data_IF_515424603396
#
_entry.id   IF_515424603396
#
_cell.length_a   1.000
_cell.length_b   1.000
_cell.length_c   1.000
_cell.angle_alpha   90.00
_cell.angle_beta   90.00
_cell.angle_gamma   90.00
#
_symmetry.space_group_name_H-M   'P 1'
#
loop_
_entity.id
_entity.type
_entity.pdbx_description
1 polymer ?
#
# COMPACT_ATOMS: atom_id res chain seq x y z
N UNK A 1 0.83 15.65 -14.01
CA UNK A 1 0.32 16.06 -12.49
C UNK A 1 1.35 16.59 -11.59
N UNK A 2 1.48 17.63 -10.52
CA UNK A 2 2.21 18.25 -10.00
C UNK A 2 1.92 17.80 -8.54
N UNK A 3 3.09 17.34 -7.66
CA UNK A 3 2.79 16.76 -6.45
C UNK A 3 3.07 18.47 -5.41
N UNK A 4 2.30 18.45 -4.12
CA UNK A 4 3.21 19.59 -2.77
C UNK A 4 3.25 18.58 -1.94
N UNK A 5 3.98 19.18 -0.99
CA UNK A 5 3.66 18.89 0.54
C UNK A 5 1.89 18.97 1.09
N UNK A 6 1.95 17.97 1.79
CA UNK A 6 0.93 18.07 3.22
C UNK A 6 0.87 19.33 3.94
N UNK A 7 2.20 19.61 4.14
CA UNK A 7 2.74 20.99 5.38
C UNK A 7 2.83 21.85 4.81
N UNK A 8 3.60 22.32 3.29
CA UNK A 8 3.94 22.92 2.43
C UNK A 8 3.20 23.22 1.19
N UNK A 9 1.99 24.09 0.88
CA UNK A 9 1.66 23.75 -0.50
C UNK A 9 2.64 24.99 -1.42
N UNK A 10 3.53 25.56 -1.01
CA UNK A 10 4.38 26.25 -2.08
C UNK A 10 5.22 24.72 -2.93
N UNK A 11 5.40 23.93 -1.74
CA UNK A 11 6.35 23.17 -2.75
C UNK A 11 5.38 22.18 -3.97
N UNK A 12 5.98 22.96 -4.91
CA UNK A 12 5.79 21.85 -5.98
C UNK A 12 6.94 21.26 -7.34
N UNK A 13 6.54 20.55 -7.09
CA UNK A 13 7.59 18.98 -7.82
C UNK A 13 6.95 18.32 -8.88
N UNK A 14 7.47 17.24 -9.69
CA UNK A 14 6.66 16.45 -10.61
C UNK A 14 7.18 15.08 -10.22
N UNK A 15 6.57 14.28 -10.55
CA UNK A 15 5.87 12.86 -10.58
C UNK A 15 7.68 11.76 -10.46
N UNK A 16 8.53 12.20 -11.11
CA UNK A 16 10.27 11.87 -11.20
C UNK A 16 10.92 12.06 -9.73
N UNK A 17 10.46 13.68 -9.18
CA UNK A 17 11.01 14.09 -8.51
C UNK A 17 10.18 13.53 -6.72
N UNK A 18 8.86 13.62 -6.95
CA UNK A 18 8.53 13.19 -5.58
C UNK A 18 8.85 11.49 -5.44
N UNK A 19 9.05 11.22 -5.90
CA UNK A 19 9.55 9.33 -5.92
C UNK A 19 11.08 9.43 -5.46
N UNK A 20 11.74 10.35 -6.51
CA UNK A 20 13.10 10.33 -5.72
C UNK A 20 13.28 10.74 -4.43
N UNK A 21 13.12 12.12 -3.98
CA UNK A 21 12.80 12.38 -2.91
C UNK A 21 12.38 11.60 -1.83
N UNK A 22 11.26 10.62 -1.81
CA UNK A 22 10.83 9.83 -1.10
C UNK A 22 9.44 10.55 -0.34
N UNK A 23 10.15 11.80 0.36
CA UNK A 23 9.33 12.20 1.45
C UNK A 23 9.90 14.13 1.12
N UNK A 24 9.17 14.91 1.43
CA UNK A 24 9.67 16.25 1.22
C UNK A 24 10.46 16.63 2.91
N UNK A 25 11.19 18.13 2.37
CA UNK A 25 11.89 18.30 3.76
C UNK A 25 11.74 19.00 4.82
N UNK A 26 10.08 19.21 4.76
CA UNK A 26 9.18 19.98 5.60
C UNK A 26 8.89 19.37 6.77
N UNK A 27 9.08 17.33 6.78
CA UNK A 27 9.21 16.46 7.11
C UNK A 27 7.36 16.12 7.29
N UNK A 28 6.35 16.54 5.82
CA UNK A 28 5.68 15.91 5.61
C UNK A 28 5.39 14.78 4.28
N UNK A 29 4.26 14.58 3.67
CA UNK A 29 4.52 13.68 2.43
C UNK A 29 3.82 13.99 1.22
N UNK A 30 4.29 13.80 0.27
CA UNK A 30 3.53 14.20 -0.93
C UNK A 30 2.63 13.88 -1.58
N UNK A 31 1.67 14.93 -2.02
CA UNK A 31 0.41 14.57 -2.42
C UNK A 31 -0.29 15.37 -3.46
N UNK A 32 -0.78 14.53 -4.59
CA UNK A 32 -1.10 15.15 -5.81
C UNK A 32 -1.48 16.70 -5.42
N UNK A 33 -1.23 17.68 -6.55
CA UNK A 33 -1.62 18.88 -6.38
C UNK A 33 -3.52 19.17 -7.11
N UNK A 34 -3.71 17.99 -8.30
CA UNK A 34 -4.49 18.56 -9.38
C UNK A 34 -4.41 17.02 -9.76
N UNK A 35 -5.94 16.96 -9.88
CA UNK A 35 -6.30 15.37 -10.30
C UNK A 35 -7.03 15.43 -11.79
N UNK A 36 -6.37 15.00 -12.57
CA UNK A 36 -7.34 14.84 -14.27
C UNK A 36 -8.69 14.34 -13.94
N UNK A 37 -9.36 14.86 -14.58
CA UNK A 37 -11.00 13.84 -15.15
C UNK A 37 -10.59 12.90 -15.83
N UNK A 38 -10.73 11.38 -15.47
CA UNK A 38 -10.68 10.62 -16.57
C UNK A 38 -11.90 9.52 -16.27
N UNK A 39 -13.52 10.41 -16.26
CA UNK A 39 -14.59 10.02 -16.18
C UNK A 39 -14.60 8.78 -17.59
N UNK A 40 -14.65 9.90 -18.68
CA UNK A 40 -14.93 9.00 -19.82
C UNK A 40 -14.06 7.69 -20.13
N UNK A 41 -13.06 8.28 -19.84
CA UNK A 41 -11.72 7.06 -19.84
C UNK A 41 -12.22 5.85 -18.99
N UNK A 42 -12.55 5.91 -17.88
CA UNK A 42 -12.94 4.78 -16.95
C UNK A 42 -14.19 4.07 -17.29
N UNK A 43 -14.93 4.82 -17.82
CA UNK A 43 -16.65 4.31 -18.37
C UNK A 43 -16.34 3.65 -19.47
N UNK A 44 -14.98 4.14 -20.36
CA UNK A 44 -14.63 3.43 -21.78
C UNK A 44 -13.85 1.57 -21.31
N UNK A 45 -13.42 1.92 -19.73
CA UNK A 45 -12.72 0.31 -19.73
C UNK A 45 -14.03 -0.51 -19.37
N UNK A 46 -13.55 -1.64 -19.72
CA UNK A 46 -14.46 -2.85 -19.68
C UNK A 46 -13.62 -4.65 -18.68
N UNK A 47 -14.10 -5.58 -18.80
CA UNK A 47 -13.78 -7.05 -18.20
C UNK A 47 -12.37 -7.30 -19.26
N UNK A 48 -12.30 -6.72 -20.06
CA UNK A 48 -11.36 -6.96 -20.94
C UNK A 48 -9.92 -6.23 -20.89
N UNK A 49 -10.17 -5.38 -20.50
CA UNK A 49 -9.10 -4.39 -19.88
C UNK A 49 -7.88 -4.71 -19.06
N UNK A 50 -6.84 -5.39 -19.24
CA UNK A 50 -6.23 -5.84 -18.68
C UNK A 50 -5.39 -5.20 -17.46
N UNK A 51 -5.16 -5.34 -16.10
CA UNK A 51 -4.63 -4.29 -14.69
C UNK A 51 -3.68 -3.64 -15.41
N UNK A 52 -2.48 -4.40 -16.08
CA UNK A 52 -1.09 -3.80 -16.73
C UNK A 52 -1.83 -2.10 -17.66
N UNK A 53 -2.83 -2.25 -18.62
CA UNK A 53 -3.44 -1.38 -19.46
C UNK A 53 -3.94 -0.43 -18.41
N UNK A 54 -4.96 -0.70 -17.44
CA UNK A 54 -5.51 0.60 -16.52
C UNK A 54 -4.17 1.01 -15.61
N UNK A 55 -3.31 0.13 -15.25
CA UNK A 55 -2.28 0.90 -14.75
C UNK A 55 -1.07 1.90 -15.90
N UNK A 56 -1.08 1.56 -16.86
CA UNK A 56 -0.24 2.00 -18.10
C UNK A 56 -1.05 3.58 -17.95
N UNK A 57 -2.37 3.37 -18.58
CA UNK A 57 -3.34 4.55 -18.51
C UNK A 57 -3.63 5.72 -17.54
N UNK A 58 -3.31 5.05 -16.50
CA UNK A 58 -3.43 5.46 -14.83
C UNK A 58 -1.99 6.43 -14.67
N UNK A 59 -1.04 5.22 -14.98
CA UNK A 59 0.47 6.16 -14.62
C UNK A 59 0.84 7.50 -15.59
N UNK A 60 0.17 7.39 -16.51
CA UNK A 60 0.42 8.15 -17.67
C UNK A 60 -0.25 9.26 -17.43
N UNK A 61 -1.37 9.59 -16.46
CA UNK A 61 -2.09 10.63 -15.98
C UNK A 61 -1.16 11.43 -14.82
N UNK A 62 -0.66 10.38 -14.16
CA UNK A 62 0.22 10.89 -12.91
C UNK A 62 1.49 11.48 -13.12
N UNK A 63 2.02 10.95 -14.04
CA UNK A 63 3.10 11.37 -14.76
C UNK A 63 3.25 12.55 -15.85
N UNK A 64 2.28 12.63 -16.66
CA UNK A 64 1.80 13.70 -17.43
C UNK A 64 2.89 13.44 -18.52
N UNK A 65 3.23 14.74 -18.68
CA UNK A 65 4.69 15.23 -19.99
C UNK A 65 6.14 14.49 -19.60
N UNK A 66 6.42 13.81 -18.24
CA UNK A 66 7.60 13.39 -17.94
C UNK A 66 7.96 12.48 -18.47
N UNK A 67 7.02 11.25 -19.30
CA UNK A 67 7.24 9.86 -19.87
C UNK A 67 6.12 10.08 -21.18
N UNK A 68 6.91 9.17 -21.94
CA UNK A 68 5.23 8.67 -23.37
C UNK A 68 4.85 8.05 -22.81
N UNK A 69 3.97 7.67 -23.07
CA UNK A 69 2.43 6.70 -23.04
C UNK A 69 3.04 5.63 -23.06
N UNK A 70 4.01 4.84 -24.31
CA UNK A 70 4.65 3.63 -24.06
C UNK A 70 5.34 3.54 -23.09
N UNK A 71 6.26 4.50 -22.68
CA UNK A 71 7.47 3.99 -21.60
C UNK A 71 6.11 3.74 -20.22
N UNK A 72 5.12 4.89 -19.82
CA UNK A 72 4.05 4.62 -19.07
C UNK A 72 3.94 3.40 -19.14
N UNK A 73 2.82 2.40 -20.15
CA UNK A 73 2.40 1.24 -20.11
C UNK A 73 3.72 0.26 -20.39
N UNK A 74 5.02 0.59 -20.41
CA UNK A 74 5.79 -0.70 -20.33
C UNK A 74 6.61 -0.58 -18.74
N UNK A 75 6.30 0.20 -18.37
CA UNK A 75 6.56 0.38 -16.62
C UNK A 75 5.37 -0.56 -16.09
N UNK A 76 4.00 -0.05 -16.25
CA UNK A 76 3.03 -0.58 -15.95
C UNK A 76 2.71 -2.61 -15.99
N UNK A 77 3.30 -2.54 -17.62
CA UNK A 77 3.29 -4.11 -18.62
C UNK A 77 4.85 -4.90 -17.25
N UNK A 78 5.78 -4.32 -16.56
CA UNK A 78 7.20 -4.82 -16.64
C UNK A 78 6.05 -4.99 -14.96
N UNK A 79 5.94 -3.69 -14.17
CA UNK A 79 5.33 -4.18 -12.54
C UNK A 79 4.07 -4.76 -12.37
N UNK A 80 3.40 -5.45 -13.18
CA UNK A 80 2.10 -6.48 -13.03
C UNK A 80 2.16 -7.45 -13.79
N UNK A 81 2.58 -8.81 -13.70
CA UNK A 81 2.85 -9.86 -14.61
C UNK A 81 1.75 -10.49 -13.54
N UNK A 82 1.21 -10.13 -12.96
CA UNK A 82 -0.04 -10.78 -11.99
C UNK A 82 -0.96 -9.42 -11.73
N UNK A 83 -2.39 -9.88 -11.55
CA UNK A 83 -3.50 -9.14 -11.54
C UNK A 83 -4.29 -9.41 -10.13
N UNK A 84 -4.99 -8.06 -9.95
CA UNK A 84 -5.99 -8.23 -8.45
C UNK A 84 -7.33 -9.21 -9.35
N UNK A 85 -8.13 -10.16 -8.22
CA UNK A 85 -9.43 -10.66 -8.74
C UNK A 85 -10.45 -9.33 -8.26
N UNK A 86 -11.47 -9.20 -9.11
CA UNK A 86 -13.08 -9.52 -8.54
C UNK A 86 -13.40 -10.55 -8.74
N UNK A 87 -14.33 -11.41 -7.44
CA UNK A 87 -15.29 -12.29 -7.34
C UNK A 87 -16.78 -11.81 -7.33
N UNK A 88 -17.41 -12.08 -7.42
CA UNK A 88 -19.05 -11.93 -7.27
C UNK A 88 -19.41 -13.06 -6.18
N UNK A 89 -19.96 -12.59 -4.68
CA UNK A 89 -19.76 -13.75 -3.91
C UNK A 89 -21.53 -14.08 -3.67
N UNK A 90 -22.27 -12.67 -4.06
CA UNK A 90 -23.43 -12.82 -3.73
C UNK A 90 -24.02 -11.69 -4.61
N UNK A 91 -25.69 -11.30 -4.71
CA UNK A 91 -26.49 -10.77 -5.77
C UNK A 91 -25.46 -9.07 -5.46
N UNK A 92 -24.97 -8.50 -4.25
CA UNK A 92 -24.68 -7.60 -3.91
C UNK A 92 -23.35 -7.35 -3.16
N UNK A 93 -22.52 -8.53 -2.94
CA UNK A 93 -21.53 -9.15 -2.22
C UNK A 93 -20.40 -8.89 -3.28
N UNK A 94 -19.12 -8.20 -2.81
CA UNK A 94 -18.01 -8.63 -4.43
C UNK A 94 -16.92 -8.90 -3.52
N UNK A 95 -16.18 -9.84 -3.50
CA UNK A 95 -14.35 -9.61 -3.06
C UNK A 95 -13.20 -9.12 -4.15
N UNK A 96 -12.69 -7.77 -3.55
CA UNK A 96 -11.41 -7.63 -4.45
C UNK A 96 -10.48 -7.90 -3.97
N UNK A 97 -9.76 -9.08 -4.29
CA UNK A 97 -8.89 -9.87 -3.75
C UNK A 97 -7.38 -9.17 -4.37
N UNK A 98 -6.79 -8.65 -3.23
CA UNK A 98 -5.68 -8.33 -3.99
C UNK A 98 -3.74 -9.37 -3.37
N UNK A 99 -4.17 -10.17 -3.38
CA UNK A 99 -3.10 -10.97 -2.77
C UNK A 99 -2.73 -12.06 -3.55
N UNK A 100 -3.49 -12.71 -5.20
CA UNK A 100 -2.80 -13.07 -6.42
C UNK A 100 -1.33 -12.40 -6.71
N UNK A 101 -0.49 -12.22 -5.95
CA UNK A 101 0.82 -12.43 -5.79
C UNK A 101 1.98 -13.15 -5.33
N UNK A 102 2.95 -13.28 -5.90
CA UNK A 102 3.94 -14.22 -5.45
C UNK A 102 3.76 -14.74 -4.22
N UNK A 103 4.29 -13.39 -3.11
CA UNK A 103 3.86 -13.51 -1.80
C UNK A 103 2.80 -13.42 -1.12
N UNK A 104 1.46 -13.47 -2.05
CA UNK A 104 0.10 -13.20 -1.52
C UNK A 104 -0.03 -12.44 -0.64
N UNK A 105 0.82 -10.94 -0.71
CA UNK A 105 0.52 -9.62 -0.33
C UNK A 105 0.37 -8.50 -1.16
N UNK A 106 -0.74 -7.52 -1.47
CA UNK A 106 -1.10 -6.50 -1.81
C UNK A 106 -0.48 -5.65 -1.98
N UNK A 107 1.34 -5.49 -0.54
CA UNK A 107 2.15 -4.78 -0.71
C UNK A 107 3.15 -4.97 -1.82
N UNK A 108 3.12 -6.01 -2.48
CA UNK A 108 3.59 -6.34 -4.01
C UNK A 108 3.35 -5.73 -5.33
N UNK A 109 2.59 -5.33 -5.45
CA UNK A 109 2.01 -4.50 -6.46
C UNK A 109 2.15 -2.98 -6.24
N UNK A 110 2.62 -2.77 -5.55
CA UNK A 110 3.05 -1.10 -5.22
C UNK A 110 4.58 -1.20 -4.90
N UNK A 111 5.04 -2.04 -4.72
CA UNK A 111 6.66 -2.07 -4.60
C UNK A 111 6.98 -2.94 -5.92
N UNK A 112 6.45 -3.07 -6.88
CA UNK A 112 6.76 -3.81 -8.15
C UNK A 112 6.35 -2.44 -8.93
N UNK A 113 5.75 -1.52 -8.86
CA UNK A 113 5.27 -0.15 -9.55
C UNK A 113 6.30 1.09 -9.33
N UNK A 114 6.68 0.76 -7.88
CA UNK A 114 7.44 1.73 -7.03
C UNK A 114 8.78 1.63 -7.83
N UNK A 115 9.14 0.24 -7.88
CA UNK A 115 10.53 0.10 -8.29
C UNK A 115 11.10 0.08 -9.99
N UNK A 116 9.72 -0.42 -10.72
CA UNK A 116 9.74 -0.06 -12.20
C UNK A 116 9.68 1.43 -12.94
N UNK A 117 9.08 2.08 -12.15
CA UNK A 117 9.06 3.67 -12.04
C UNK A 117 10.86 3.93 -11.96
N UNK A 118 11.32 3.92 -10.72
CA UNK A 118 12.36 4.39 -10.07
C UNK A 118 13.36 3.87 -10.83
N UNK A 119 13.56 2.86 -11.30
CA UNK A 119 14.49 2.24 -12.14
C UNK A 119 14.46 2.66 -13.67
N UNK A 120 13.69 3.38 -14.32
CA UNK A 120 12.95 4.30 -15.37
C UNK A 120 13.72 5.31 -14.84
N UNK A 121 13.72 6.32 -13.72
CA UNK A 121 14.05 7.54 -13.91
C UNK A 121 15.49 7.41 -13.41
N UNK A 122 16.04 6.45 -12.83
CA UNK A 122 17.36 6.48 -12.87
C UNK A 122 18.10 6.34 -13.72
N UNK A 123 17.64 5.47 -14.59
CA UNK A 123 18.16 5.05 -15.90
C UNK A 123 18.18 6.72 -16.89
N UNK A 124 17.35 7.53 -16.97
CA UNK A 124 17.36 8.71 -17.27
C UNK A 124 18.34 9.27 -17.09
N UNK A 125 18.03 9.30 -15.67
CA UNK A 125 19.01 10.22 -14.93
C UNK A 125 20.64 9.72 -15.08
N UNK A 126 20.75 8.36 -15.07
CA UNK A 126 22.30 8.57 -14.94
C UNK A 126 22.76 8.02 -13.62
N UNK A 127 21.84 7.75 -12.13
CA UNK A 127 22.04 7.65 -11.06
C UNK A 127 21.25 6.47 -10.14
N UNK A 128 21.51 6.63 -9.07
CA UNK A 128 21.13 5.70 -8.54
C UNK A 128 20.18 5.46 -7.13
N UNK A 129 19.55 4.14 -6.72
CA UNK A 129 19.13 4.96 -5.41
C UNK A 129 19.19 3.48 -4.19
N UNK A 130 19.25 3.73 -3.36
CA UNK A 130 19.20 2.30 -1.97
C UNK A 130 18.13 2.25 -1.50
N UNK A 131 16.91 1.06 -1.46
CA UNK A 131 16.02 1.25 -0.38
C UNK A 131 16.72 0.89 1.33
N UNK A 132 16.24 1.35 2.09
CA UNK A 132 16.97 1.11 3.36
C UNK A 132 15.13 1.08 4.23
N UNK A 133 14.62 -0.51 4.53
CA UNK A 133 13.35 -0.83 4.87
C UNK A 133 14.16 -1.67 5.99
N UNK A 134 12.84 -1.44 7.35
CA UNK A 134 12.93 -2.80 8.27
C UNK A 134 12.06 -3.63 7.97
N UNK A 135 11.87 -5.21 7.73
CA UNK A 135 10.99 -6.50 7.40
C UNK A 135 10.54 -7.78 8.15
N UNK A 136 9.85 -7.95 8.40
CA UNK A 136 9.55 -9.29 8.63
C UNK A 136 9.28 -10.50 7.71
N UNK A 137 9.11 -10.20 6.30
CA UNK A 137 8.69 -11.16 5.61
C UNK A 137 8.53 -10.36 4.40
N UNK A 138 7.33 -10.13 3.75
CA UNK A 138 6.54 -9.80 2.41
C UNK A 138 7.17 -8.91 2.46
N UNK A 139 7.49 -7.63 2.72
CA UNK A 139 7.83 -6.41 2.28
C UNK A 139 9.73 -6.52 1.76
N UNK A 140 9.99 -8.00 2.46
CA UNK A 140 11.85 -7.78 2.05
C UNK A 140 11.76 -8.16 0.76
N UNK A 141 11.30 -9.76 0.94
CA UNK A 141 10.72 -10.56 -0.31
C UNK A 141 10.29 -10.12 -1.37
N UNK A 142 9.09 -9.37 -1.64
CA UNK A 142 8.81 -8.64 -2.35
C UNK A 142 9.77 -7.49 -3.46
N UNK A 143 10.60 -6.78 -2.20
CA UNK A 143 11.53 -6.05 -2.75
C UNK A 143 12.69 -6.82 -3.73
N UNK A 144 13.13 -7.47 -2.75
CA UNK A 144 14.32 -8.25 -3.15
C UNK A 144 14.11 -9.13 -4.69
N UNK A 145 13.34 -9.75 -4.39
CA UNK A 145 12.58 -10.24 -6.18
C UNK A 145 12.53 -8.94 -7.26
N UNK A 146 12.02 -7.99 -6.45
CA UNK A 146 12.00 -7.19 -8.00
C UNK A 146 12.95 -6.52 -8.20
N UNK A 147 13.60 -6.14 -7.23
CA UNK A 147 15.29 -5.25 -7.66
C UNK A 147 16.25 -6.22 -8.30
N UNK A 148 15.73 -7.46 -8.41
CA UNK A 148 16.94 -8.45 -8.79
C UNK A 148 17.13 -7.87 -10.22
N UNK A 149 18.42 -8.28 -10.62
CA UNK A 149 19.35 -8.20 -11.72
C UNK A 149 19.12 -6.03 -12.44
N UNK A 150 18.60 -5.39 -11.51
CA UNK A 150 18.66 -4.01 -11.64
C UNK A 150 19.49 -3.24 -11.44
N UNK A 151 20.50 -2.54 -11.72
CA UNK A 151 21.81 -1.69 -11.97
C UNK A 151 21.75 -1.05 -11.15
N UNK A 152 21.20 -0.04 -11.48
CA UNK A 152 20.79 1.50 -10.65
C UNK A 152 20.18 1.43 -9.31
N UNK A 153 19.73 0.20 -9.03
CA UNK A 153 18.75 0.41 -7.55
C UNK A 153 19.34 -0.83 -6.58
N UNK A 154 19.62 -0.50 -5.39
CA UNK A 154 20.33 -1.49 -4.10
C UNK A 154 19.18 -1.63 -2.95
N UNK A 155 19.38 -2.78 -1.98
CA UNK A 155 18.06 -2.61 -0.72
C UNK A 155 19.35 -2.59 0.39
N UNK A 156 19.02 -2.22 1.41
CA UNK A 156 19.53 -2.67 2.69
C UNK A 156 18.18 -2.86 3.50
N UNK A 157 18.12 -4.03 4.04
CA UNK A 157 16.66 -4.72 4.74
C UNK A 157 17.31 -5.41 5.74
N UNK A 158 16.77 -4.37 7.27
CA UNK A 158 16.72 -4.55 8.37
C UNK A 158 15.99 -6.04 8.63
N UNK A 159 16.33 -7.35 9.42
CA UNK A 159 15.47 -7.89 10.55
C UNK A 159 15.57 -8.54 11.48
N UNK A 160 14.55 -8.71 12.36
CA UNK A 160 15.05 -9.14 13.36
C UNK A 160 15.57 -10.44 13.17
N UNK A 161 16.66 -11.10 14.49
CA UNK A 161 17.37 -12.19 14.18
C UNK A 161 16.57 -13.50 13.77
N UNK A 162 16.99 -14.16 12.96
CA UNK A 162 16.14 -15.36 12.36
C UNK A 162 14.84 -15.05 11.51
N UNK A 163 14.65 -13.77 11.20
CA UNK A 163 13.34 -13.50 10.78
C UNK A 163 13.70 -13.01 8.62
N UNK A 164 14.90 -13.71 8.58
CA UNK A 164 15.06 -13.54 6.99
C UNK A 164 14.30 -14.40 6.11
N UNK A 165 13.72 -13.60 5.11
CA UNK A 165 12.19 -14.75 4.24
C UNK A 165 12.73 -14.12 2.95
N UNK A 166 12.44 -15.19 1.63
CA UNK A 166 12.44 -14.63 0.29
C UNK A 166 13.66 -14.17 -0.34
N UNK A 167 14.67 -14.59 0.17
CA UNK A 167 15.54 -13.85 -0.15
C UNK A 167 16.74 -15.45 -0.93
N UNK A 168 17.61 -15.36 -2.04
CA UNK A 168 18.55 -16.06 -2.23
C UNK A 168 20.11 -15.75 -2.45
N UNK A 169 20.59 -17.06 -2.45
CA UNK A 169 22.57 -16.76 -2.59
C UNK A 169 22.21 -15.85 -3.19
N UNK A 170 21.68 -15.32 -4.67
CA UNK A 170 22.19 -14.62 -6.05
C UNK A 170 21.59 -13.14 -5.97
N UNK A 171 20.86 -13.05 -4.23
CA UNK A 171 19.86 -11.44 -3.99
C UNK A 171 21.26 -11.39 -3.06
N UNK A 172 22.37 -11.60 -2.64
CA UNK A 172 23.17 -10.79 -1.86
C UNK A 172 24.22 -9.94 -2.27
N UNK A 173 24.47 -8.85 -1.88
CA UNK A 173 25.60 -7.97 -2.20
C UNK A 173 26.88 -8.38 -2.81
N UNK A 174 27.24 -9.27 -1.70
CA UNK A 174 28.35 -10.06 -1.34
C UNK A 174 28.90 -11.43 -2.85
N UNK A 175 27.95 -11.92 -3.09
CA UNK A 175 28.01 -12.53 -4.17
C UNK A 175 27.13 -11.86 -5.86
N UNK A 176 27.16 -10.90 -5.97
CA UNK A 176 27.21 -9.97 -7.05
C UNK A 176 25.70 -9.25 -6.88
N UNK A 177 25.02 -9.87 -6.16
CA UNK A 177 23.64 -9.24 -6.43
C UNK A 177 23.45 -7.87 -5.82
N UNK A 178 22.19 -7.31 -5.13
CA UNK A 178 22.00 -6.08 -4.93
C UNK A 178 21.19 -5.74 -3.94
N UNK A 179 20.98 -6.93 -2.58
CA UNK A 179 20.59 -6.75 -1.58
C UNK A 179 21.66 -7.10 -0.23
N UNK A 180 21.61 -5.91 0.40
CA UNK A 180 22.31 -6.07 2.13
C UNK A 180 21.08 -6.41 2.56
N UNK A 181 21.03 -7.60 3.75
CA UNK A 181 20.04 -8.07 4.27
C UNK A 181 21.47 -7.91 5.67
N UNK A 182 20.59 -7.68 6.74
CA UNK A 182 21.03 -7.52 8.23
C UNK A 182 20.48 -7.61 9.09
N UNK A 183 20.87 -8.93 9.95
CA UNK A 183 20.08 -9.41 11.06
C UNK A 183 20.15 -8.04 12.44
N UNK A 184 19.48 -7.68 13.32
CA UNK A 184 19.36 -7.10 13.96
C UNK A 184 19.04 -7.38 15.59
N UNK A 185 20.22 -7.17 16.24
CA UNK A 185 19.68 -8.28 17.50
C UNK A 185 18.44 -7.24 18.83
N UNK A 186 17.47 -7.72 18.25
CA UNK A 186 16.14 -7.08 18.60
C UNK A 186 15.08 -7.05 18.06
N UNK A 187 13.68 -6.70 18.21
CA UNK A 187 12.45 -6.90 17.48
C UNK A 187 12.21 -6.06 16.48
N UNK A 188 11.23 -6.42 15.73
CA UNK A 188 10.90 -5.20 14.39
C UNK A 188 10.92 -4.12 14.97
N UNK A 189 10.34 -3.93 15.96
CA UNK A 189 10.65 -1.99 16.40
C UNK A 189 11.79 -1.56 16.51
N UNK A 190 12.58 -2.17 16.93
CA UNK A 190 14.24 -1.49 17.16
C UNK A 190 14.58 -1.50 15.47
N UNK A 191 14.45 -2.63 14.61
CA UNK A 191 14.26 -1.99 13.45
C UNK A 191 14.24 -0.98 12.68
N UNK A 192 12.78 -0.67 12.97
CA UNK A 192 12.50 0.75 13.01
C UNK A 192 12.78 1.70 13.41
N UNK A 193 13.38 1.73 14.69
CA UNK A 193 14.12 2.94 15.50
C UNK A 193 15.49 2.79 14.42
N UNK A 194 15.99 1.71 14.47
CA UNK A 194 17.68 1.97 13.34
C UNK A 194 16.86 2.67 11.60
N UNK A 195 16.01 2.40 11.62
CA UNK A 195 15.25 3.30 9.84
C UNK A 195 15.27 4.67 10.40
N UNK A 196 14.54 4.64 11.35
CA UNK A 196 14.30 6.29 11.61
C UNK A 196 15.50 6.85 12.00
N UNK A 197 16.48 6.55 13.05
CA UNK A 197 17.97 7.70 12.92
C UNK A 197 18.61 7.45 12.16
N UNK A 198 18.34 6.54 11.17
CA UNK A 198 19.20 6.67 9.86
C UNK A 198 19.04 7.67 8.59
N UNK A 199 17.71 8.08 8.67
CA UNK A 199 16.26 8.81 7.60
C UNK A 199 16.69 10.45 8.90
N UNK A 200 16.89 10.64 9.77
CA UNK A 200 17.33 11.83 10.31
C UNK A 200 18.50 12.50 10.40
N UNK A 201 19.18 11.32 9.85
CA UNK A 201 21.08 12.11 9.49
C UNK A 201 20.64 12.20 7.84
N UNK A 202 20.27 13.56 7.41
CA UNK A 202 20.58 14.28 5.85
C UNK A 202 21.80 13.45 5.07
N UNK A 203 22.68 13.84 5.78
CA UNK A 203 23.95 13.75 4.77
C UNK A 203 23.94 11.85 4.45
N UNK A 204 23.34 10.99 5.57
CA UNK A 204 23.76 9.70 4.90
C UNK A 204 22.52 9.22 3.97
N UNK A 205 21.02 9.87 4.12
CA UNK A 205 20.34 9.65 3.15
C UNK A 205 20.72 10.43 1.63
N UNK A 206 21.13 11.37 1.46
CA UNK A 206 22.03 11.87 0.32
C UNK A 206 22.91 11.24 -0.20
N UNK A 207 24.08 10.83 0.63
CA UNK A 207 25.29 9.92 0.03
C UNK A 207 24.99 8.93 -0.59
N UNK A 208 23.77 7.73 0.07
CA UNK A 208 23.84 6.30 -0.09
C UNK A 208 22.33 7.06 -1.18
N UNK A 209 21.68 7.65 -1.34
CA UNK A 209 20.49 8.18 -2.22
C UNK A 209 19.37 7.33 -1.47
N UNK A 210 19.28 7.55 -0.42
CA UNK A 210 17.92 6.67 0.57
C UNK A 210 17.17 6.78 -0.13
N UNK A 211 15.68 5.47 -0.23
CA UNK A 211 14.68 5.88 -0.32
C UNK A 211 13.87 4.57 0.38
N UNK A 212 12.68 4.60 1.10
CA UNK A 212 11.42 3.38 1.18
C UNK A 212 10.60 2.71 0.02
N UNK A 213 10.58 1.52 0.47
CA UNK A 213 9.35 0.73 -0.52
C UNK A 213 8.16 0.36 0.17
N UNK A 214 8.02 1.49 1.57
CA UNK A 214 6.83 1.43 1.66
C UNK A 214 6.02 2.71 1.32
N UNK A 215 4.88 3.34 2.03
CA UNK A 215 4.11 4.32 1.67
C UNK A 215 4.32 5.69 1.81
N UNK A 216 5.28 5.59 2.67
CA UNK A 216 6.00 6.73 2.15
C UNK A 216 6.16 7.76 1.46
N UNK A 217 7.16 6.93 0.51
CA UNK A 217 7.10 7.07 -1.26
C UNK A 217 5.41 7.08 -1.67
N UNK A 218 5.54 8.29 -2.58
CA UNK A 218 4.23 8.23 -2.86
C UNK A 218 4.15 7.26 -4.35
N UNK A 219 4.98 7.20 -4.97
CA UNK A 219 4.93 6.07 -5.95
C UNK A 219 4.31 4.55 -5.80
N UNK A 220 4.68 4.26 -4.22
CA UNK A 220 4.07 3.33 -3.77
C UNK A 220 2.94 3.09 -3.36
N UNK A 221 2.75 4.26 -2.77
CA UNK A 221 0.66 4.75 -2.69
C UNK A 221 -0.32 5.13 -4.17
N UNK A 222 0.50 5.28 -5.10
CA UNK A 222 -0.32 5.66 -6.09
C UNK A 222 -0.62 4.26 -6.87
N UNK A 223 0.10 3.21 -6.76
CA UNK A 223 0.05 2.08 -7.39
C UNK A 223 -1.34 1.23 -6.99
N UNK A 224 -2.06 1.49 -6.24
CA UNK A 224 -2.94 0.87 -4.97
C UNK A 224 -4.50 1.80 -5.66
N UNK A 225 -4.17 3.07 -6.41
CA UNK A 225 -5.56 3.66 -6.72
C UNK A 225 -6.01 3.04 -7.93
N UNK A 226 -5.00 2.28 -8.71
CA UNK A 226 -4.98 1.22 -9.79
C UNK A 226 -6.53 0.08 -9.94
N UNK A 227 -6.48 -0.22 -8.56
CA UNK A 227 -7.64 -1.51 -8.00
C UNK A 227 -8.54 -1.22 -8.27
N UNK A 228 -9.19 -0.17 -7.81
CA UNK A 228 -10.49 0.48 -7.79
C UNK A 228 -11.42 0.79 -9.48
N UNK A 229 -10.25 1.65 -10.51
CA UNK A 229 -10.70 1.59 -11.48
C UNK A 229 -10.85 -0.13 -12.09
N UNK A 230 -9.60 -0.65 -12.20
CA UNK A 230 -9.93 -1.85 -12.37
C UNK A 230 -11.18 -3.01 -12.01
N UNK A 231 -11.67 -2.88 -10.58
CA UNK A 231 -12.03 -3.36 -9.83
C UNK A 231 -14.04 -2.98 -10.74
N UNK A 232 -14.08 -1.54 -10.91
CA UNK A 232 -15.53 -1.21 -11.95
C UNK A 232 -15.23 -1.27 -13.01
N UNK A 233 -14.21 -1.53 -13.79
CA UNK A 233 -14.42 -1.69 -14.82
C UNK A 233 -15.04 -3.39 -15.28
N UNK A 234 -15.29 -3.96 -14.21
CA UNK A 234 -15.78 -5.65 -14.31
C UNK A 234 -16.79 -5.31 -13.39
N UNK A 235 -17.62 -4.39 -12.46
CA UNK A 235 -18.54 -4.11 -11.74
C UNK A 235 -19.98 -3.91 -12.26
N UNK A 236 -19.40 -2.84 -13.36
CA UNK A 236 -20.56 -1.75 -14.35
C UNK A 236 -21.30 -2.52 -14.85
N UNK A 237 -21.13 -3.22 -15.63
CA UNK A 237 -22.19 -4.27 -15.84
C UNK A 237 -23.19 -5.22 -15.20
N UNK A 238 -22.45 -5.73 -13.64
CA UNK A 238 -23.31 -6.36 -12.91
C UNK A 238 -23.83 -5.89 -11.98
N UNK A 239 -23.77 -4.29 -11.49
CA UNK A 239 -24.58 -3.81 -10.61
C UNK A 239 -25.31 -2.52 -11.06
N UNK A 240 -26.57 -2.10 -10.97
CA UNK A 240 -27.45 -1.26 -10.95
C UNK A 240 -27.41 -0.07 -10.17
N UNK A 241 -27.25 -0.29 -8.34
CA UNK A 241 -27.45 0.84 -8.00
C UNK A 241 -25.75 1.38 -7.23
N UNK A 242 -26.12 2.30 -5.84
CA UNK A 242 -24.53 2.48 -5.71
C UNK A 242 -23.45 1.23 -5.44
N UNK A 243 -22.07 1.70 -5.41
CA UNK A 243 -20.61 0.77 -5.37
C UNK A 243 -20.14 1.75 -4.03
N UNK A 244 -19.93 0.73 -2.83
CA UNK A 244 -19.47 0.83 -1.82
C UNK A 244 -17.93 0.08 -1.37
N UNK A 245 -17.04 0.47 -0.97
CA UNK A 245 -15.97 -0.01 -1.11
C UNK A 245 -15.56 -0.35 0.28
N UNK A 246 -15.69 -1.46 1.25
CA UNK A 246 -14.99 -1.95 2.18
C UNK A 246 -13.66 -2.00 2.60
N UNK A 247 -12.92 -1.58 3.39
CA UNK A 247 -11.53 -2.20 3.39
C UNK A 247 -11.09 -2.02 4.88
N UNK A 248 -10.23 -2.83 5.36
CA UNK A 248 -9.36 -2.34 6.54
C UNK A 248 -8.60 -0.93 6.12
N UNK A 249 -8.51 -0.29 7.56
CA UNK A 249 -7.57 1.14 7.89
C UNK A 249 -6.31 0.70 7.46
N UNK A 250 -5.29 -0.07 8.05
CA UNK A 250 -4.17 -0.04 8.70
C UNK A 250 -3.50 1.17 8.52
N UNK A 251 -2.56 1.95 7.64
CA UNK A 251 -1.93 2.63 7.98
C UNK A 251 -2.60 3.86 6.92
N UNK A 252 -4.11 3.33 6.66
CA UNK A 252 -4.72 4.29 5.78
C UNK A 252 -4.52 4.18 4.00
N UNK A 253 -3.64 3.65 3.97
CA UNK A 253 -2.77 4.01 2.33
C UNK A 253 -4.11 3.67 1.24
N UNK A 254 -4.81 2.13 1.68
CA UNK A 254 -5.95 1.83 0.79
C UNK A 254 -6.89 2.60 0.69
N UNK A 255 -7.24 3.12 1.70
CA UNK A 255 -8.51 3.94 1.50
C UNK A 255 -7.71 5.46 0.87
N UNK A 256 -6.80 5.89 0.87
CA UNK A 256 -6.20 7.21 0.80
C UNK A 256 -6.01 7.03 -1.39
N UNK A 257 -5.72 5.71 -1.53
CA UNK A 257 -5.66 5.37 -2.76
C UNK A 257 -7.54 4.98 -3.66
N UNK A 258 -8.13 4.44 -2.55
CA UNK A 258 -9.20 4.93 -3.34
C UNK A 258 -10.07 6.08 -3.16
N UNK A 259 -9.73 6.67 -2.28
CA UNK A 259 -10.20 8.14 -2.25
C UNK A 259 -9.29 9.44 -3.99
N UNK A 260 -8.09 8.85 -3.95
CA UNK A 260 -7.95 9.17 -5.20
C UNK A 260 -8.53 8.94 -6.40
N UNK A 261 -8.65 7.68 -6.34
CA UNK A 261 -9.48 7.09 -7.72
C UNK A 261 -10.82 8.15 -7.48
N UNK A 262 -11.60 8.20 -6.67
CA UNK A 262 -12.90 8.91 -6.56
C UNK A 262 -12.37 10.10 -6.90
N UNK A 263 -11.07 11.29 -6.94
CA UNK A 263 -10.82 12.17 -7.20
C UNK A 263 -10.01 12.27 -8.76
N UNK A 264 -9.92 11.12 -9.53
CA UNK A 264 -9.69 10.76 -10.36
C UNK A 264 -11.29 10.41 -11.39
N UNK A 265 -12.56 11.01 -10.86
CA UNK A 265 -13.64 10.99 -10.91
C UNK A 265 -14.21 9.17 -11.42
N UNK A 266 -14.02 8.75 -10.50
CA UNK A 266 -14.11 7.31 -10.55
C UNK A 266 -15.57 6.85 -9.49
N UNK A 267 -16.81 6.18 -10.48
CA UNK A 267 -17.77 6.21 -9.85
C UNK A 267 -17.63 5.12 -8.60
N UNK A 268 -17.71 6.18 -7.58
CA UNK A 268 -17.95 5.32 -5.93
C UNK A 268 -18.65 6.15 -5.35
N UNK A 269 -19.43 5.53 -4.50
CA UNK A 269 -20.35 5.45 -3.12
C UNK A 269 -20.00 6.48 -1.86
N UNK A 270 -18.84 5.27 -2.16
CA UNK A 270 -18.53 5.71 -0.64
C UNK A 270 -17.59 4.54 -0.07
N UNK A 271 -16.95 5.27 1.47
CA UNK A 271 -15.89 4.02 1.64
C UNK A 271 -16.19 3.53 2.72
N UNK A 272 -16.22 2.41 3.33
CA UNK A 272 -16.39 2.02 4.71
C UNK A 272 -15.39 1.32 5.36
N UNK A 273 -15.11 1.69 6.75
CA UNK A 273 -14.06 1.46 7.30
C UNK A 273 -14.28 1.07 8.79
N UNK A 274 -13.53 0.44 9.38
CA UNK A 274 -13.92 -0.08 10.91
C UNK A 274 -12.89 1.31 11.29
N UNK A 275 -13.21 1.64 12.93
CA UNK A 275 -12.76 3.05 13.69
C UNK A 275 -11.40 2.33 13.98
N UNK A 276 -10.50 3.54 14.39
CA UNK A 276 -9.07 3.51 14.46
C UNK A 276 -8.87 4.53 15.73
N UNK A 277 -8.01 4.63 16.45
CA UNK A 277 -7.62 5.50 17.14
C UNK A 277 -7.99 6.99 16.79
N UNK A 278 -6.98 6.99 15.36
CA UNK A 278 -7.69 8.36 14.82
C UNK A 278 -8.62 8.74 13.28
N UNK A 279 -9.37 7.64 13.06
CA UNK A 279 -10.53 7.99 12.94
C UNK A 279 -12.10 7.43 13.64
N UNK A 280 -12.51 8.44 14.24
CA UNK A 280 -13.86 7.97 15.28
C UNK A 280 -15.28 8.27 14.41
N UNK A 281 -16.04 8.05 14.94
CA UNK A 281 -17.57 8.40 14.11
C UNK A 281 -18.32 9.27 15.81
N UNK A 282 -19.36 10.31 15.20
CA UNK A 282 -19.60 11.43 15.94
C UNK A 282 -20.64 10.64 16.05
N UNK A 283 -21.80 11.17 17.37
CA UNK A 283 -23.14 11.06 17.93
C UNK A 283 -24.09 10.81 16.37
N UNK A 284 -23.73 11.54 15.62
CA UNK A 284 -24.25 11.45 13.86
C UNK A 284 -23.95 10.18 13.19
N UNK A 285 -23.27 9.72 13.58
CA UNK A 285 -22.36 8.36 12.71
C UNK A 285 -21.18 8.49 11.66
N UNK A 286 -20.86 10.39 11.74
CA UNK A 286 -20.16 10.76 10.86
C UNK A 286 -19.07 10.49 10.82
N UNK A 287 -18.18 10.00 10.07
CA UNK A 287 -16.09 10.18 9.99
C UNK A 287 -15.90 11.42 10.54
N UNK A 288 -15.20 11.24 11.93
CA UNK A 288 -14.10 12.46 12.61
C UNK A 288 -12.77 11.91 12.65
N UNK A 289 -11.97 12.68 12.02
CA UNK A 289 -10.77 12.49 12.30
C UNK A 289 -9.88 13.02 13.20
N UNK A 290 -9.33 12.65 14.00
CA UNK A 290 -9.02 12.88 15.48
C UNK A 290 -7.93 13.84 15.71
N UNK A 291 -6.65 13.42 14.64
CA UNK A 291 -5.59 14.45 14.33
C UNK A 291 -5.68 15.69 14.03
N UNK A 292 -7.03 16.05 13.19
CA UNK A 292 -7.18 17.33 12.75
C UNK A 292 -7.32 18.60 13.94
N UNK A 293 -7.31 17.93 15.14
CA UNK A 293 -7.22 18.86 16.37
C UNK A 293 -5.58 19.21 16.69
N UNK A 294 -4.53 18.73 15.84
CA UNK A 294 -3.36 19.01 15.99
C UNK A 294 -2.90 19.51 14.94
N UNK A 295 -2.41 21.15 15.10
CA UNK A 295 -1.65 21.62 14.27
C UNK A 295 -1.04 21.04 14.07
N UNK A 296 -0.73 21.37 12.27
CA UNK A 296 0.57 20.36 11.23
C UNK A 296 2.24 20.98 12.18
N UNK A 297 2.59 22.20 12.49
CA UNK A 297 3.48 22.39 13.05
C UNK A 297 3.63 22.06 14.61
N UNK A 298 2.81 21.11 15.18
CA UNK A 298 3.05 20.11 16.47
C UNK A 298 3.01 18.75 16.33
N UNK A 299 2.82 18.52 15.05
CA UNK A 299 3.27 16.97 14.32
C UNK A 299 4.38 16.52 14.46
N UNK A 300 4.96 15.81 14.75
CA UNK A 300 6.49 15.18 14.45
C UNK A 300 6.61 15.20 12.85
N UNK A 301 7.54 14.46 12.15
CA UNK A 301 8.03 14.57 11.12
C UNK A 301 7.12 13.19 10.97
N UNK A 302 7.30 13.12 9.16
CA UNK A 302 6.06 11.37 8.64
C UNK A 302 7.28 10.73 9.03
N UNK A 303 6.97 9.22 9.36
CA UNK A 303 7.76 8.34 9.64
C UNK A 303 8.15 7.64 8.49
N UNK A 304 9.36 7.76 8.16
CA UNK A 304 10.12 6.32 6.87
C UNK A 304 10.01 5.13 6.87
N UNK A 305 10.06 4.48 8.42
CA UNK A 305 9.81 3.09 8.22
C UNK A 305 8.42 2.50 8.84
N UNK A 306 7.18 3.49 9.14
CA UNK A 306 5.99 2.93 9.64
C UNK A 306 5.19 4.01 8.78
N UNK A 307 4.53 4.63 7.79
CA UNK A 307 4.16 5.99 7.35
C UNK A 307 2.65 5.76 7.99
N UNK A 308 1.92 6.84 8.77
CA UNK A 308 0.68 6.79 8.89
C UNK A 308 0.74 7.35 7.46
N UNK A 309 -0.67 7.76 6.63
CA UNK A 309 -1.43 8.67 5.44
C UNK A 309 -2.33 9.37 5.92
N UNK A 310 -2.88 9.50 7.12
CA UNK A 310 -3.40 9.97 7.76
C UNK A 310 -3.50 11.87 7.24
N UNK A 311 -2.56 12.20 7.34
CA UNK A 311 -2.13 13.66 6.55
C UNK A 311 -2.85 14.03 5.34
N UNK A 312 -2.57 12.59 4.35
CA UNK A 312 -2.64 12.77 3.11
C UNK A 312 -4.57 12.44 2.57
N UNK A 313 -5.46 11.69 4.14
CA UNK A 313 -6.67 11.55 4.13
C UNK A 313 -6.88 12.83 4.66
N UNK A 314 -6.50 13.43 5.55
CA UNK A 314 -7.02 14.81 5.93
C UNK A 314 -6.84 15.68 4.51
N UNK A 315 -5.98 16.40 4.14
CA UNK A 315 -5.58 16.91 2.59
C UNK A 315 -6.92 16.44 2.11
N UNK A 316 -7.39 15.65 1.47
CA UNK A 316 -8.39 15.36 0.36
C UNK A 316 -9.92 16.07 0.95
N UNK A 317 -10.13 16.76 1.83
CA UNK A 317 -10.65 16.91 2.44
C UNK A 317 -11.12 17.94 2.96
N UNK A 318 -9.47 18.98 2.81
CA UNK A 318 -9.42 20.24 3.50
C UNK A 318 -9.92 21.60 3.04
N UNK A 319 -10.07 20.98 1.54
CA UNK A 319 -11.03 22.04 0.88
C UNK A 319 -12.81 22.04 0.88
N UNK A 320 -13.28 21.26 1.60
CA UNK A 320 -14.43 20.69 1.58
C UNK A 320 -14.75 19.59 2.70
N UNK A 321 -14.72 19.79 4.26
CA UNK A 321 -15.01 19.35 4.85
C UNK A 321 -15.99 18.12 5.29
N UNK A 322 -17.28 19.07 4.28
CA UNK A 322 -18.44 18.13 4.73
C UNK A 322 -19.06 17.33 3.87
N UNK A 323 -17.83 17.11 2.46
CA UNK A 323 -17.66 16.16 1.92
C UNK A 323 -17.38 14.43 2.65
N UNK A 324 -16.61 15.06 3.82
CA UNK A 324 -15.99 13.21 4.55
C UNK A 324 -17.60 12.80 4.99
N UNK A 325 -18.10 13.97 5.56
CA UNK A 325 -19.46 12.78 5.96
C UNK A 325 -20.30 12.25 5.37
N UNK A 326 -20.11 12.55 3.77
CA UNK A 326 -21.37 11.46 3.00
C UNK A 326 -20.25 10.86 2.21
N UNK A 327 -18.61 10.68 2.13
CA UNK A 327 -17.81 9.59 1.10
C UNK A 327 -17.38 8.59 2.53
N UNK A 328 -17.24 9.13 3.77
CA UNK A 328 -16.28 8.09 4.66
C UNK A 328 -17.20 7.73 5.71
N UNK A 329 -17.55 6.59 5.59
CA UNK A 329 -18.08 5.70 6.59
C UNK A 329 -17.49 4.40 7.80
N UNK A 330 -17.12 5.53 8.82
CA UNK A 330 -16.23 4.24 9.58
C UNK A 330 -17.20 3.86 10.94
N UNK A 331 -17.29 2.40 11.23
CA UNK A 331 -17.89 2.02 11.96
C UNK A 331 -17.43 1.18 13.21
N UNK A 332 -17.46 1.66 14.54
CA UNK A 332 -16.47 1.02 15.58
C UNK A 332 -17.13 -0.40 16.03
N UNK A 333 -16.03 -1.28 15.87
CA UNK A 333 -16.37 -2.65 15.30
C UNK A 333 -15.38 -3.52 16.74
N UNK A 334 -16.15 -4.29 17.64
CA UNK A 334 -15.67 -5.16 18.67
C UNK A 334 -15.17 -6.48 18.21
N UNK A 335 -14.35 -6.93 19.17
CA UNK A 335 -13.54 -8.09 18.68
C UNK A 335 -14.23 -9.08 18.59
N UNK A 336 -15.47 -9.33 19.40
CA UNK A 336 -16.36 -10.65 18.97
C UNK A 336 -17.31 -10.41 17.31
N UNK A 337 -17.71 -9.13 17.07
CA UNK A 337 -18.21 -8.87 15.75
C UNK A 337 -17.55 -9.09 14.46
N UNK A 338 -15.93 -8.89 14.95
CA UNK A 338 -14.97 -9.20 14.09
C UNK A 338 -14.83 -10.87 13.84
N UNK A 339 -15.11 -11.60 14.73
CA UNK A 339 -14.79 -13.06 14.85
C UNK A 339 -16.11 -13.34 14.22
N UNK A 340 -17.51 -12.64 14.70
CA UNK A 340 -19.03 -12.89 14.12
C UNK A 340 -18.77 -13.01 12.52
N UNK A 341 -17.90 -11.82 12.08
CA UNK A 341 -18.08 -11.41 10.42
C UNK A 341 -17.22 -12.39 9.74
N UNK A 342 -16.05 -13.15 10.61
CA UNK A 342 -15.21 -13.99 9.58
C UNK A 342 -16.49 -15.35 9.91
N UNK A 343 -16.35 -16.07 10.85
CA UNK A 343 -17.99 -16.83 10.72
C UNK A 343 -19.05 -16.88 9.92
N UNK A 344 -19.33 -15.93 10.02
CA UNK A 344 -20.67 -15.54 8.45
C UNK A 344 -19.88 -15.57 7.52
N UNK A 345 -18.51 -14.89 6.76
CA UNK A 345 -18.05 -15.02 5.18
C UNK A 345 -18.14 -16.62 5.11
N UNK A 346 -17.35 -17.22 6.09
CA UNK A 346 -16.98 -18.63 6.47
C UNK A 346 -18.00 -19.44 5.81
N UNK A 347 -18.95 -19.32 6.55
CA UNK A 347 -20.24 -20.19 6.50
C UNK A 347 -21.73 -20.20 5.60
N UNK A 348 -21.58 -18.93 5.41
CA UNK A 348 -22.46 -18.59 4.28
C UNK A 348 -21.33 -18.58 2.66
N UNK A 349 -20.25 -18.38 2.84
CA UNK A 349 -19.89 -17.88 1.53
C UNK A 349 -18.67 -18.32 1.28
N UNK A 350 -18.20 -19.44 2.20
CA UNK A 350 -16.88 -20.60 1.62
C UNK A 350 -15.81 -19.55 2.06
N UNK A 351 -15.32 -18.48 2.28
CA UNK A 351 -14.81 -17.51 2.67
C UNK A 351 -13.43 -17.49 3.74
N UNK A 352 -12.29 -17.76 3.68
CA UNK A 352 -11.84 -17.64 4.85
C UNK A 352 -10.92 -16.17 4.51
N UNK A 353 -11.53 -15.39 5.95
CA UNK A 353 -10.76 -13.97 5.96
C UNK A 353 -10.23 -13.63 6.98
N UNK A 354 -8.99 -13.16 6.98
CA UNK A 354 -8.10 -12.57 7.77
C UNK A 354 -8.81 -11.79 8.95
N UNK A 355 -8.19 -11.64 10.07
CA UNK A 355 -8.63 -10.44 11.24
C UNK A 355 -8.94 -9.61 10.25
N UNK A 356 -7.78 -8.72 9.27
CA UNK A 356 -8.53 -7.24 9.04
C UNK A 356 -9.73 -6.69 8.13
N UNK A 357 -9.62 -8.12 7.33
CA UNK A 357 -10.60 -7.95 6.43
C UNK A 357 -12.24 -8.84 7.05
N UNK A 358 -11.96 -9.67 7.85
CA UNK A 358 -13.32 -9.79 8.94
C UNK A 358 -13.50 -8.18 9.35
N UNK A 359 -13.17 -7.79 9.95
CA UNK A 359 -13.28 -6.53 10.58
C UNK A 359 -13.46 -5.22 9.77
N UNK A 360 -13.09 -5.45 8.53
CA UNK A 360 -13.62 -4.67 7.51
C UNK A 360 -15.03 -4.75 7.00
N UNK A 361 -14.96 -6.50 6.81
CA UNK A 361 -17.05 -6.83 6.56
C UNK A 361 -17.66 -6.69 7.76
N UNK A 362 -17.39 -6.34 9.25
CA UNK A 362 -18.16 -6.14 10.08
C UNK A 362 -18.77 -4.69 10.36
N UNK A 363 -17.78 -3.62 9.64
CA UNK A 363 -17.80 -2.45 9.56
C UNK A 363 -19.01 -2.21 8.16
N UNK A 364 -18.96 -2.93 7.73
CA UNK A 364 -19.98 -2.92 6.72
C UNK A 364 -21.51 -3.25 7.11
N UNK A 365 -21.27 -4.46 7.47
CA UNK A 365 -22.39 -5.00 7.91
C UNK A 365 -23.21 -4.67 9.12
N UNK A 366 -21.99 -3.06 9.46
CA UNK A 366 -23.08 -1.87 10.84
C UNK A 366 -23.44 -0.55 10.31
N UNK A 367 -23.29 -1.04 8.66
CA UNK A 367 -23.31 0.58 7.61
C UNK A 367 -24.59 -0.34 6.95
N UNK A 368 -25.15 -1.34 7.14
CA UNK A 368 -26.19 -1.73 6.21
C UNK A 368 -27.36 -0.77 6.11
N UNK A 369 -27.70 -0.03 6.75
CA UNK A 369 -28.75 1.52 6.35
C UNK A 369 -28.43 2.39 5.33
N UNK A 370 -27.03 2.19 4.77
CA UNK A 370 -26.78 3.12 3.70
C UNK A 370 -26.72 2.00 2.80
N UNK A 371 -26.69 1.36 2.37
CA UNK A 371 -26.52 -0.21 1.61
C UNK A 371 -28.29 -0.34 1.20
N UNK A 372 -28.78 -0.49 2.11
CA UNK A 372 -30.14 -0.50 1.96
C UNK A 372 -31.11 0.21 1.02
N UNK A 373 -30.97 1.47 0.94
CA UNK A 373 -31.74 2.43 0.67
C UNK A 373 -31.39 2.63 -0.97
N UNK A 374 -30.27 2.19 -1.87
CA UNK A 374 -30.12 2.72 -2.97
C UNK A 374 -29.54 1.33 -3.67
N UNK A 375 -30.44 -0.13 -3.58
CA UNK A 375 -29.53 -0.55 -3.91
C UNK A 375 -28.53 -1.26 -3.89
N UNK A 376 -27.49 -0.98 -3.25
CA UNK A 376 -26.30 -0.69 -2.99
C UNK A 376 -25.43 -2.35 -2.93
N UNK A 377 -24.10 -2.03 -3.86
CA UNK A 377 -23.08 -2.99 -4.01
C UNK A 377 -22.01 -2.88 -3.24
N UNK A 378 -21.58 -4.12 -2.27
CA UNK A 378 -20.25 -4.11 -1.28
C UNK A 378 -19.36 -4.67 -2.13
N UNK A 379 -18.22 -3.51 -2.11
CA UNK A 379 -17.07 -4.43 -3.05
C UNK A 379 -15.91 -5.03 -1.72
N UNK A 380 -15.65 -6.21 -0.97
CA UNK A 380 -14.46 -6.25 0.01
C UNK A 380 -13.25 -5.87 -0.32
N UNK A 381 -12.27 -5.55 0.14
CA UNK A 381 -11.32 -5.43 -0.23
C UNK A 381 -10.54 -6.26 0.53
N UNK A 382 -9.91 -7.66 0.29
CA UNK A 382 -9.24 -8.52 0.73
C UNK A 382 -7.53 -8.25 0.37
N UNK A 383 -7.14 -8.16 1.70
CA UNK A 383 -5.04 -7.55 1.14
C UNK A 383 -4.38 -8.37 0.71
N UNK A 384 -4.49 -9.27 2.41
CA UNK A 384 -3.42 -9.88 1.88
C UNK A 384 -4.12 -11.58 1.74
N UNK A 385 -3.16 -12.86 1.50
CA UNK A 385 -4.05 -14.13 0.80
C UNK A 385 -3.84 -14.60 2.75
N UNK A 386 -5.01 -15.47 3.07
CA UNK A 386 -5.55 -15.50 4.52
C UNK A 386 -4.67 -16.58 4.79
N UNK A 387 -4.32 -17.64 4.09
CA UNK A 387 -2.99 -18.45 4.90
C UNK A 387 -1.99 -17.08 5.32
N UNK A 388 -1.66 -16.23 5.22
CA UNK A 388 -0.51 -15.55 5.83
C UNK A 388 -0.75 -15.28 7.39
N UNK A 389 -2.05 -15.26 7.91
CA UNK A 389 -2.84 -15.38 9.34
C UNK A 389 -3.88 -16.05 9.74
N UNK A 390 -2.92 -17.82 9.28
CA UNK A 390 -3.83 -18.77 9.56
C UNK A 390 -4.03 -19.19 11.33
N UNK A 391 -3.60 -18.65 12.14
CA UNK A 391 -3.88 -18.43 13.37
C UNK A 391 -5.16 -17.95 13.52
N UNK A 392 -5.16 -16.85 13.52
CA UNK A 392 -6.34 -16.53 13.99
C UNK A 392 -7.16 -16.86 13.18
N UNK A 393 -7.80 -17.33 11.72
CA UNK A 393 -8.43 -18.20 11.27
C UNK A 393 -8.75 -19.51 12.38
N UNK A 394 -7.65 -19.92 11.91
CA UNK A 394 -8.04 -21.63 13.01
C UNK A 394 -8.39 -20.95 14.66
N UNK A 395 -8.59 -20.18 15.30
CA UNK A 395 -8.84 -19.76 16.58
C UNK A 395 -10.16 -19.49 16.52
N UNK A 396 -10.72 -18.87 15.23
CA UNK A 396 -12.31 -18.48 15.21
C UNK A 396 -12.70 -19.45 14.65
N UNK A 397 -12.39 -20.42 13.37
CA UNK A 397 -13.23 -21.34 12.75
C UNK A 397 -13.07 -22.55 13.23
N UNK A 398 -11.97 -22.91 13.58
CA UNK A 398 -11.56 -24.09 14.26
C UNK A 398 -10.83 -25.04 12.95
N UNK A 399 -10.59 -24.11 11.23
CA UNK A 399 -9.94 -24.43 10.49
C UNK A 399 -9.03 -23.85 9.66
N UNK A 400 -8.50 -23.70 8.85
CA UNK A 400 -7.61 -22.66 8.23
C UNK A 400 -7.59 -23.21 6.94
N UNK A 401 -7.01 -22.24 5.50
CA UNK A 401 -6.74 -22.35 4.85
C UNK A 401 -5.29 -22.44 4.34
N UNK A 402 -5.18 -23.71 3.49
CA UNK A 402 -3.26 -24.01 3.28
C UNK A 402 -2.75 -23.01 2.47
N UNK A 403 -1.37 -22.99 3.09
CA UNK A 403 -0.68 -22.59 2.69
C UNK A 403 -0.49 -22.28 1.16
N UNK A 404 -0.35 -21.60 0.01
CA UNK A 404 -0.27 -22.31 -1.47
C UNK A 404 1.33 -21.91 -1.71
N UNK A 405 1.70 -23.11 -2.36
CA UNK A 405 3.06 -23.59 -1.87
C UNK A 405 4.05 -22.34 -3.07
N UNK A 406 3.51 -21.68 -3.70
CA UNK A 406 3.80 -20.34 -4.65
C UNK A 406 4.26 -19.18 -3.17
N UNK A 407 3.42 -19.29 -2.47
CA UNK A 407 3.60 -18.36 -1.61
C UNK A 407 4.19 -18.76 -0.37
N UNK A 408 4.51 -19.83 -0.01
CA UNK A 408 5.53 -20.44 0.77
C UNK A 408 6.83 -20.35 0.19
N UNK A 409 7.30 -21.03 -0.98
CA UNK A 409 8.16 -20.81 -1.79
C UNK A 409 8.91 -19.30 -1.93
N UNK A 410 8.14 -18.35 -1.99
CA UNK A 410 8.29 -17.12 -1.90
C UNK A 410 8.87 -16.46 -0.51
N UNK A 411 8.13 -16.74 0.78
CA UNK A 411 8.49 -16.75 1.69
C UNK A 411 9.47 -17.81 2.53
N UNK A 412 10.21 -18.25 2.06
CA UNK A 412 10.74 -19.33 2.63
C UNK A 412 11.83 -18.80 3.49
N UNK A 413 12.24 -19.18 4.84
CA UNK A 413 13.24 -18.93 5.59
C UNK A 413 15.10 -18.93 5.05
N UNK A 414 15.19 -17.79 5.04
CA UNK A 414 16.88 -17.46 4.51
C UNK A 414 17.63 -17.43 5.54
N UNK A 415 19.05 -18.06 5.87
CA UNK A 415 20.15 -17.95 7.37
C UNK A 415 21.37 -17.45 6.35
N UNK A 416 21.41 -16.41 6.99
CA UNK A 416 23.01 -15.48 6.68
C UNK A 416 23.91 -15.84 7.99
N UNK A 417 25.22 -15.88 7.28
CA UNK A 417 26.17 -16.05 8.40
C UNK A 417 26.93 -14.84 8.06
N UNK A 418 26.91 -13.96 9.22
CA UNK A 418 26.93 -12.89 9.58
C UNK A 418 26.53 -12.51 10.69
N UNK A 419 27.53 -11.07 11.23
CA UNK A 419 27.14 -10.98 13.29
C UNK A 419 25.71 -10.67 12.73
N UNK A 420 25.09 -10.05 13.63
CA UNK A 420 23.77 -8.68 14.36
C UNK A 420 24.27 -7.84 14.60
N UNK A 421 23.75 -6.86 14.29
CA UNK A 421 23.66 -5.72 14.53
C UNK A 421 22.84 -4.65 15.56
N UNK A 422 23.65 -3.74 16.51
CA UNK A 422 22.46 -3.05 17.64
C UNK A 422 22.69 -1.82 17.17
N UNK A 423 22.96 -1.31 16.81
CA UNK A 423 22.61 0.30 16.21
C UNK A 423 22.87 0.94 14.63
N UNK A 424 22.26 2.29 14.47
CA UNK A 424 22.45 2.76 13.12
C UNK A 424 23.34 2.81 12.79
N UNK A 425 24.84 3.20 13.85
CA UNK A 425 25.93 3.05 13.62
C UNK A 425 26.43 1.91 12.63
N UNK A 426 26.39 0.50 13.07
CA UNK A 426 26.88 -0.43 12.86
C UNK A 426 26.10 -0.65 11.57
N UNK A 427 24.86 -0.38 11.35
CA UNK A 427 24.40 -0.44 10.03
C UNK A 427 25.03 0.59 9.07
N UNK A 428 25.13 1.45 9.10
CA UNK A 428 26.17 2.70 8.39
C UNK A 428 27.20 2.14 8.09
N UNK A 429 28.52 1.37 8.84
CA UNK A 429 29.07 1.05 8.50
C UNK A 429 29.58 -0.12 7.54
N UNK A 430 28.67 -1.07 7.73
CA UNK A 430 28.28 -2.61 6.96
C UNK A 430 27.99 -1.69 5.88
N UNK A 431 26.97 -0.65 5.51
CA UNK A 431 26.66 -0.37 4.56
C UNK A 431 28.06 0.67 3.79
N UNK A 432 28.81 1.28 4.48
CA UNK A 432 30.25 1.49 4.23
C UNK A 432 31.54 0.52 3.35
N UNK A 433 31.30 -0.75 3.53
CA UNK A 433 32.08 -1.94 3.42
C UNK A 433 31.46 -2.40 2.53
N UNK A 434 30.32 -2.73 2.21
CA UNK A 434 30.05 -3.09 0.51
C UNK A 434 29.39 -2.26 -0.02
N UNK A 435 29.33 -1.11 0.04
CA UNK A 435 28.89 -0.30 -1.43
C UNK A 435 29.97 0.81 -1.40
#
# INVERSE_FOLDING_TARGET
MKFTSTRDSSVSVNFSQAVLDCMPQDGGLYIPQDFADLRRWILYTNENTTFASIAGALTSAFINNEFSPIICETIATKAFPFSPKLRKIDERLFTLELYHTPTGSHKEFGISYLVNCLETILTMKGSTATFLDASVGELGASLARVIRGKKNIKAVLLYPRGFIRGLSEEDFIWNGGNVLPIEVDGSEHVCHEIVREIYANRSIVEKYNLTVANTANIGRLLAQTFFYPYAFSRLKNQVSGDIFYSMPCGNYSNLVAGLYGWRLSLPANGFICPTTDEIKVDLAGNCEIMDSIVELEKRGNADPSSPSNLERFEEIFASNPLMLKHFVYPAQVSKEETEQACRKLFNDYNIFANKSTSRAYAAALKRKEIMDEDDASLVLVMRDHPALNSEYIRHTLGTAPEMPERISNALMHTTINRPCVSSAMEVILTMADEF
#
